data_IF_973781901104
#
_entry.id   IF_973781901104
#
_cell.length_a   1.000
_cell.length_b   1.000
_cell.length_c   1.000
_cell.angle_alpha   90.00
_cell.angle_beta   90.00
_cell.angle_gamma   90.00
#
_symmetry.space_group_name_H-M   'P 1'
#
loop_
_entity.id
_entity.type
_entity.pdbx_description
1 polymer ?
#
# COMPACT_ATOMS: atom_id res chain seq x y z
N UNK A 1 3.44 4.33 9.20
CA UNK A 1 2.34 3.17 9.21
C UNK A 1 3.11 1.45 9.07
N UNK A 2 3.05 1.28 9.61
CA UNK A 2 4.20 -0.27 10.21
C UNK A 2 3.04 -1.33 9.78
N UNK A 3 1.64 -1.25 9.45
CA UNK A 3 0.79 -2.27 8.26
C UNK A 3 1.52 -3.15 7.52
N UNK A 4 2.28 -1.90 6.30
CA UNK A 4 3.04 -2.48 5.20
C UNK A 4 4.55 -3.18 5.76
N UNK A 5 5.07 -2.55 6.44
CA UNK A 5 6.35 -3.03 6.56
C UNK A 5 5.97 -4.34 7.65
N UNK A 6 4.93 -4.95 8.18
CA UNK A 6 4.36 -6.27 8.66
C UNK A 6 4.32 -7.10 7.52
N UNK A 7 4.08 -6.58 6.33
CA UNK A 7 3.60 -7.82 5.38
C UNK A 7 4.66 -7.49 4.25
N UNK A 8 5.87 -7.19 4.62
CA UNK A 8 7.14 -7.12 3.96
C UNK A 8 7.64 -5.91 2.84
N UNK A 9 6.48 -4.58 2.67
CA UNK A 9 6.41 -3.55 1.73
C UNK A 9 7.68 -2.86 2.62
N UNK A 10 8.77 -2.65 2.67
CA UNK A 10 9.69 -2.10 3.00
C UNK A 10 9.93 -0.71 2.47
N UNK A 11 9.05 -0.71 1.24
CA UNK A 11 9.33 0.71 0.22
C UNK A 11 7.92 1.09 -0.10
N UNK A 12 7.65 2.76 -0.07
CA UNK A 12 6.75 2.61 -1.09
C UNK A 12 6.28 2.17 -2.73
N UNK A 13 7.76 2.13 -3.56
CA UNK A 13 7.99 1.31 -4.55
C UNK A 13 7.63 -0.41 -4.06
N UNK A 14 7.46 -1.05 -3.28
CA UNK A 14 6.44 -1.99 -3.53
C UNK A 14 5.84 -2.18 -3.01
N UNK A 15 5.20 -1.42 -2.22
CA UNK A 15 3.32 -1.19 -1.98
C UNK A 15 2.87 -0.58 -3.31
N UNK A 16 3.98 0.42 -4.41
CA UNK A 16 2.60 0.15 -5.99
C UNK A 16 3.08 -0.79 -6.77
N UNK A 17 3.69 -2.12 -6.45
CA UNK A 17 4.13 -2.80 -7.23
C UNK A 17 3.56 -3.89 -6.70
N UNK A 18 2.74 -3.70 -5.80
CA UNK A 18 1.54 -4.94 -5.25
C UNK A 18 0.36 -4.14 -5.72
N UNK A 19 -0.31 -5.21 -5.89
CA UNK A 19 -2.00 -5.15 -6.05
C UNK A 19 -3.00 -4.56 -5.15
N UNK A 20 -3.84 -3.22 -4.85
CA UNK A 20 -4.85 -3.18 -4.09
C UNK A 20 -5.07 -4.61 -3.31
N UNK A 21 -6.04 -5.50 -4.64
CA UNK A 21 -6.53 -6.53 -2.99
C UNK A 21 -5.70 -6.93 -2.62
N UNK A 22 -4.07 -7.35 -3.13
CA UNK A 22 -3.23 -7.89 -2.02
C UNK A 22 -3.22 -7.13 -0.75
N UNK A 23 -2.40 -6.15 -0.78
CA UNK A 23 -2.63 -5.16 0.34
C UNK A 23 -3.62 -5.28 1.41
N UNK A 24 -5.07 -5.13 0.19
CA UNK A 24 -6.10 -4.76 1.49
C UNK A 24 -6.32 -6.32 2.24
N UNK A 25 -6.18 -7.70 1.11
CA UNK A 25 -6.22 -9.37 2.19
C UNK A 25 -5.15 -9.07 2.87
N UNK A 26 -3.78 -8.21 3.01
CA UNK A 26 -2.54 -8.93 3.58
C UNK A 26 -2.47 -7.67 5.36
N UNK A 27 -3.15 -6.58 4.78
CA UNK A 27 -2.95 -5.08 5.99
C UNK A 27 -4.24 -5.13 6.54
N UNK A 28 -5.59 -6.28 5.81
CA UNK A 28 -6.56 -5.70 7.06
C UNK A 28 -7.32 -4.67 6.45
N UNK A 29 -6.92 -3.70 5.91
CA UNK A 29 -7.39 -2.55 5.58
C UNK A 29 -8.26 -2.78 4.78
N UNK A 30 -9.42 -1.32 4.63
CA UNK A 30 -10.45 -1.37 3.95
C UNK A 30 -10.04 -0.97 2.56
N UNK A 31 -10.36 -1.29 1.23
CA UNK A 31 -9.80 -1.40 0.24
C UNK A 31 -9.62 0.31 -0.28
N UNK A 32 -10.63 1.36 0.27
CA UNK A 32 -10.43 2.73 0.15
C UNK A 32 -9.67 3.21 0.63
N UNK A 33 -9.28 2.84 1.91
CA UNK A 33 -7.70 3.00 2.41
C UNK A 33 -6.35 2.76 1.75
N UNK A 34 -6.54 1.63 0.87
CA UNK A 34 -5.24 1.29 0.47
C UNK A 34 -5.28 1.87 -1.08
N UNK A 35 -6.17 2.75 -1.75
CA UNK A 35 -6.54 3.46 -2.92
C UNK A 35 -6.32 4.59 -2.41
N UNK A 36 -6.66 5.11 -1.03
CA UNK A 36 -5.68 6.46 -0.69
C UNK A 36 -4.40 6.47 -0.23
N UNK A 37 -3.99 5.37 -0.12
CA UNK A 37 -2.17 5.58 0.16
C UNK A 37 -1.62 5.22 -1.26
N UNK A 38 -1.81 4.20 -1.88
CA UNK A 38 -1.25 4.26 -3.27
C UNK A 38 -1.62 5.67 -4.13
N UNK A 39 -2.49 6.14 -3.97
CA UNK A 39 -2.92 7.30 -4.80
C UNK A 39 -2.06 8.55 -4.07
N UNK A 40 -1.79 8.35 -3.41
CA UNK A 40 -0.39 9.58 -2.15
C UNK A 40 0.62 8.94 -2.70
N UNK A 41 0.83 7.95 -2.44
CA UNK A 41 2.28 7.29 -2.73
C UNK A 41 2.73 7.97 -4.19
N UNK A 42 1.57 7.63 -5.41
CA UNK A 42 2.06 7.62 -6.37
C UNK A 42 2.37 9.43 -6.63
N UNK A 43 1.13 10.33 -6.38
CA UNK A 43 1.41 11.60 -6.47
C UNK A 43 2.70 12.18 -5.46
N UNK A 44 3.55 11.58 -4.69
CA UNK A 44 4.67 11.68 -4.25
C UNK A 44 5.88 11.71 -4.79
N UNK A 45 5.80 10.70 -6.03
CA UNK A 45 6.63 9.70 -7.02
C UNK A 45 6.84 10.41 -8.29
N UNK A 46 5.99 11.11 -8.45
CA UNK A 46 5.84 11.84 -9.93
C UNK A 46 6.16 13.63 -9.78
#
# INVERSE_FOLDING_TARGET
>A
IDEFKNIGCDTAKSVLELGIDELVQRTDLEEETIKEVVRILKSEFE
#
